data_IF_870420936904
#
_entry.id   IF_870420936904
#
_cell.length_a   1.000
_cell.length_b   1.000
_cell.length_c   1.000
_cell.angle_alpha   90.00
_cell.angle_beta   90.00
_cell.angle_gamma   90.00
#
_symmetry.space_group_name_H-M   'P 1'
#
loop_
_entity.id
_entity.type
_entity.pdbx_description
1 polymer ?
#
# COMPACT_ATOMS: atom_id res chain seq x y z
N UNK A 1 21.68 13.55 -9.54
CA UNK A 1 20.38 14.08 -10.08
C UNK A 1 19.61 14.96 -9.44
N UNK A 2 18.52 15.80 -10.26
CA UNK A 2 17.57 16.71 -9.23
C UNK A 2 15.70 15.25 -9.12
N UNK A 3 15.74 14.76 -8.56
CA UNK A 3 14.37 13.79 -8.35
C UNK A 3 13.87 14.02 -9.25
N UNK A 4 13.30 12.57 -9.88
CA UNK A 4 12.37 12.60 -11.11
C UNK A 4 10.87 12.44 -10.36
N UNK A 5 10.06 13.79 -10.76
CA UNK A 5 8.61 13.39 -10.77
C UNK A 5 8.26 12.18 -11.49
N UNK A 6 7.47 11.53 -10.54
CA UNK A 6 6.73 9.82 -11.26
C UNK A 6 5.34 10.66 -11.49
N UNK A 7 4.56 11.13 -10.51
CA UNK A 7 3.46 11.64 -9.87
C UNK A 7 3.53 13.27 -10.12
N UNK A 8 2.59 13.80 -10.83
CA UNK A 8 2.28 15.23 -9.53
C UNK A 8 0.77 15.24 -8.99
N UNK A 9 0.91 16.40 -8.27
CA UNK A 9 -0.56 16.03 -7.50
C UNK A 9 -1.96 15.79 -8.13
N UNK A 10 -2.44 16.24 -9.42
CA UNK A 10 -3.39 15.96 -9.97
C UNK A 10 -3.39 14.50 -10.31
N UNK A 11 -1.69 14.24 -10.85
CA UNK A 11 -1.86 12.67 -11.25
C UNK A 11 -2.14 12.01 -10.25
N UNK A 12 -1.54 12.27 -9.47
CA UNK A 12 -1.65 11.20 -7.73
C UNK A 12 -3.60 11.45 -7.57
N UNK A 13 -4.02 12.43 -7.92
CA UNK A 13 -5.50 12.16 -7.27
C UNK A 13 -6.44 11.48 -8.60
N UNK A 14 -5.95 11.67 -9.71
CA UNK A 14 -6.53 10.66 -11.03
C UNK A 14 -5.84 9.48 -10.72
N UNK A 15 -5.08 9.29 -10.15
CA UNK A 15 -4.60 7.60 -9.99
C UNK A 15 -5.20 7.07 -8.86
N UNK A 16 -5.64 7.76 -7.53
CA UNK A 16 -6.44 7.12 -6.81
C UNK A 16 -7.94 7.08 -6.80
N UNK A 17 -8.24 7.34 -7.84
CA UNK A 17 -9.90 7.88 -8.15
C UNK A 17 -9.96 6.90 -9.00
N UNK A 18 -9.15 6.56 -10.37
CA UNK A 18 -8.41 4.78 -10.92
C UNK A 18 -8.81 3.99 -10.27
N UNK A 19 -7.84 3.59 -9.09
CA UNK A 19 -8.05 2.87 -8.36
C UNK A 19 -9.11 2.81 -7.33
N UNK A 20 -9.89 3.30 -7.20
CA UNK A 20 -10.91 3.44 -6.34
C UNK A 20 -12.20 2.93 -7.84
N UNK A 21 -12.41 3.16 -8.37
CA UNK A 21 -13.03 2.76 -9.57
C UNK A 21 -13.00 1.19 -9.83
N UNK A 22 -11.51 0.82 -9.93
CA UNK A 22 -11.29 -0.38 -10.14
C UNK A 22 -11.78 -1.44 -8.90
N UNK A 23 -11.41 -1.22 -7.76
CA UNK A 23 -11.81 -1.81 -6.34
C UNK A 23 -13.32 -1.90 -6.96
N UNK A 24 -13.89 -0.49 -6.95
CA UNK A 24 -15.39 -0.65 -6.94
C UNK A 24 -16.04 -1.41 -7.55
N UNK A 25 -15.57 -1.47 -8.93
CA UNK A 25 -16.09 -2.49 -9.94
C UNK A 25 -15.91 -4.06 -9.57
N UNK A 26 -15.33 -4.54 -8.64
CA UNK A 26 -15.05 -5.68 -8.47
C UNK A 26 -15.80 -6.14 -7.27
N UNK A 27 -16.02 -4.99 -6.26
CA UNK A 27 -15.94 -5.38 -4.66
C UNK A 27 -17.81 -4.90 -4.54
N UNK A 28 -18.06 -4.48 -5.43
CA UNK A 28 -20.07 -4.48 -5.02
C UNK A 28 -20.43 -5.52 -5.07
N UNK A 29 -21.64 -5.62 -3.93
CA UNK A 29 -21.95 -4.88 -3.00
C UNK A 29 -20.55 -5.26 -1.89
N UNK A 30 -20.31 -3.97 -0.93
CA UNK A 30 -19.13 -3.79 0.28
C UNK A 30 -19.05 -4.98 1.29
N UNK A 31 -20.45 -5.55 1.52
CA UNK A 31 -20.53 -6.33 2.64
C UNK A 31 -19.29 -7.46 3.11
N UNK A 32 -18.79 -7.77 2.18
CA UNK A 32 -17.58 -9.15 1.92
C UNK A 32 -16.55 -8.49 1.69
N UNK A 33 -16.15 -7.32 1.82
CA UNK A 33 -14.59 -7.15 2.06
C UNK A 33 -13.54 -6.12 2.71
N UNK A 34 -13.02 -6.42 2.78
CA UNK A 34 -11.80 -5.75 3.92
C UNK A 34 -10.67 -5.22 3.38
N UNK A 35 -10.77 -3.82 3.44
CA UNK A 35 -9.01 -3.42 3.12
C UNK A 35 -8.37 -3.16 4.22
N UNK A 36 -7.04 -3.69 4.02
CA UNK A 36 -5.64 -3.93 4.98
C UNK A 36 -4.79 -2.78 4.67
N UNK A 37 -4.56 -1.56 5.39
CA UNK A 37 -3.33 -0.95 5.34
C UNK A 37 -2.00 -1.36 5.64
N UNK A 38 -0.89 -1.37 5.12
CA UNK A 38 0.38 -1.77 5.74
C UNK A 38 1.24 -1.06 6.00
N UNK A 39 1.19 -0.57 7.44
CA UNK A 39 1.88 0.02 8.15
C UNK A 39 3.33 0.25 8.08
N UNK A 40 3.90 1.54 8.19
CA UNK A 40 3.29 2.23 8.34
C UNK A 40 2.74 3.42 7.38
N UNK A 41 3.11 2.97 6.09
CA UNK A 41 3.51 3.82 4.70
C UNK A 41 2.02 3.53 3.71
N UNK A 42 1.73 1.90 3.65
CA UNK A 42 0.40 1.76 3.14
C UNK A 42 -0.96 2.16 3.98
N UNK A 43 -0.84 3.09 5.09
CA UNK A 43 -1.82 3.56 6.09
C UNK A 43 -2.42 5.00 5.57
N UNK A 44 -1.75 5.42 4.79
CA UNK A 44 -2.14 6.64 4.17
C UNK A 44 -2.88 6.71 3.09
N UNK A 45 -2.27 5.76 1.66
CA UNK A 45 -2.65 5.01 1.02
C UNK A 45 -4.68 4.95 1.27
N UNK A 46 -4.32 3.71 2.46
CA UNK A 46 -5.46 3.21 2.52
C UNK A 46 -6.59 3.65 3.30
N UNK A 47 -6.30 5.76 3.94
CA UNK A 47 -7.53 6.34 4.77
C UNK A 47 -7.81 7.43 3.22
N UNK A 48 -7.02 7.44 1.87
CA UNK A 48 -7.48 8.45 0.91
C UNK A 48 -8.02 7.02 0.18
N UNK A 49 -8.21 6.48 -0.20
CA UNK A 49 -9.01 5.20 -0.17
C UNK A 49 -10.59 5.17 -0.25
N UNK A 50 -10.08 4.79 1.37
CA UNK A 50 -11.65 4.50 1.88
C UNK A 50 -12.42 5.78 2.03
N UNK A 51 -11.70 7.00 1.96
CA UNK A 51 -11.99 8.68 2.05
C UNK A 51 -12.64 8.45 0.62
N UNK A 52 -12.22 8.15 -0.16
CA UNK A 52 -13.03 8.32 -1.94
C UNK A 52 -14.00 7.68 -2.50
N UNK A 53 -13.89 5.97 -2.00
CA UNK A 53 -14.80 5.32 -2.10
C UNK A 53 -16.36 5.43 -1.22
N UNK A 54 -15.92 5.87 -0.15
CA UNK A 54 -17.41 6.59 0.59
C UNK A 54 -17.93 7.77 -0.16
N UNK A 55 -17.45 8.80 -0.39
CA UNK A 55 -17.16 9.98 -0.54
C UNK A 55 -18.20 9.66 -2.42
N UNK A 56 -17.32 9.05 -3.13
CA UNK A 56 -17.85 8.88 -4.68
C UNK A 56 -18.99 7.71 -4.86
N UNK A 57 -18.91 6.51 -4.21
CA UNK A 57 -19.71 5.65 -4.82
C UNK A 57 -20.80 5.43 -3.43
N UNK A 58 -21.26 5.89 -2.50
CA UNK A 58 -22.37 5.91 -1.28
C UNK A 58 -22.04 4.49 -1.37
N UNK A 59 -20.71 3.78 -0.77
CA UNK A 59 -20.60 2.33 -0.23
C UNK A 59 -21.38 2.52 1.26
N UNK A 60 -21.59 3.29 2.13
CA UNK A 60 -21.86 3.41 3.26
C UNK A 60 -20.38 3.20 3.77
N UNK A 61 -19.89 3.12 5.30
CA UNK A 61 -18.84 2.77 5.90
C UNK A 61 -18.01 1.67 5.04
N UNK A 62 -16.90 1.26 4.27
CA UNK A 62 -16.26 0.65 4.03
C UNK A 62 -15.38 -0.11 4.92
N UNK A 63 -15.25 -0.92 5.48
CA UNK A 63 -14.73 -1.88 6.59
C UNK A 63 -13.35 -1.81 6.17
N UNK A 64 -12.32 -1.89 7.25
CA UNK A 64 -10.82 -1.46 6.87
C UNK A 64 -10.00 -1.37 8.24
N UNK A 65 -9.10 -2.01 8.20
CA UNK A 65 -8.14 -2.37 9.53
C UNK A 65 -6.58 -1.58 8.71
N UNK A 66 -5.70 -1.62 9.39
CA UNK A 66 -4.34 -1.21 9.68
C UNK A 66 -3.36 -2.82 10.51
N UNK A 67 -2.53 -2.77 9.66
CA UNK A 67 -1.80 -4.29 9.97
C UNK A 67 -0.17 -4.07 9.87
N UNK A 68 0.16 -4.11 11.39
CA UNK A 68 1.72 -4.15 11.35
C UNK A 68 2.22 -5.57 10.96
N UNK A 69 3.12 -5.42 9.71
CA UNK A 69 4.61 -6.27 9.49
C UNK A 69 5.70 -6.45 10.01
N UNK A 70 6.05 -5.42 11.15
CA UNK A 70 7.33 -5.65 11.64
C UNK A 70 8.03 -6.70 12.02
N UNK A 71 6.96 -7.70 12.42
CA UNK A 71 7.79 -9.12 13.65
C UNK A 71 7.45 -9.95 12.52
N UNK A 72 6.85 -9.93 11.42
CA UNK A 72 6.58 -11.09 10.50
C UNK A 72 7.79 -10.39 9.58
N UNK A 73 8.94 -9.39 9.65
CA UNK A 73 9.56 -9.67 8.30
C UNK A 73 11.26 -10.01 8.64
N UNK A 74 11.37 -10.51 7.57
CA UNK A 74 12.56 -11.62 7.81
C UNK A 74 13.88 -10.59 7.66
N UNK A 75 13.86 -9.42 7.67
CA UNK A 75 14.96 -8.62 7.60
C UNK A 75 15.11 -8.08 9.54
N UNK A 76 14.08 -8.30 9.93
CA UNK A 76 13.91 -8.06 12.03
C UNK A 76 14.77 -8.01 12.48
N UNK A 77 15.53 -9.34 12.05
CA UNK A 77 16.51 -9.68 13.39
C UNK A 77 18.30 -9.22 12.53
N UNK A 78 18.23 -8.67 11.60
CA UNK A 78 19.57 -8.29 10.60
C UNK A 78 19.94 -6.86 10.58
N UNK A 79 19.17 -6.18 10.84
CA UNK A 79 19.19 -4.29 11.17
C UNK A 79 19.83 -3.96 12.25
N UNK A 80 20.76 -2.85 12.40
CA UNK A 80 21.15 -2.45 13.68
C UNK A 80 20.89 -1.67 14.38
N UNK A 81 19.59 -1.28 14.10
CA UNK A 81 18.47 -0.21 14.28
C UNK A 81 17.47 -1.26 14.84
N UNK A 82 16.90 -0.95 16.58
CA UNK A 82 15.56 -1.58 16.22
C UNK A 82 14.72 -0.79 15.32
N UNK A 83 13.47 -1.49 14.90
CA UNK A 83 12.36 -1.45 14.18
C UNK A 83 11.69 -1.00 15.42
N UNK A 84 10.77 0.21 15.45
CA UNK A 84 9.39 0.61 16.02
C UNK A 84 8.39 -0.10 15.51
N UNK A 85 7.98 -0.77 16.10
CA UNK A 85 6.73 -1.63 15.55
C UNK A 85 5.39 -0.26 16.06
N UNK A 86 4.77 -0.73 14.50
CA UNK A 86 3.28 0.39 14.72
C UNK A 86 2.00 -0.59 15.26
N UNK A 87 1.17 0.29 16.14
CA UNK A 87 0.18 -0.49 16.89
C UNK A 87 -0.76 -1.40 15.11
N UNK A 88 -0.95 -2.51 15.89
CA UNK A 88 -2.58 -2.99 14.78
C UNK A 88 -3.29 -2.68 15.07
N UNK A 89 -4.24 -2.04 14.64
CA UNK A 89 -5.61 -1.60 14.45
C UNK A 89 -6.55 -2.48 13.56
N UNK A 90 -6.78 -3.77 13.70
CA UNK A 90 -7.10 -4.61 13.44
C UNK A 90 -8.64 -5.34 13.82
N UNK A 91 -9.50 -4.23 14.06
CA UNK A 91 -11.03 -4.05 14.45
C UNK A 91 -12.04 -5.08 13.99
N UNK A 92 -11.78 -5.50 12.76
CA UNK A 92 -12.82 -6.10 11.78
C UNK A 92 -12.24 -7.67 11.34
N UNK A 93 -13.62 -8.60 11.21
CA UNK A 93 -13.21 -9.94 11.02
C UNK A 93 -13.21 -10.15 9.65
N UNK A 94 -12.01 -10.59 9.26
CA UNK A 94 -11.38 -11.27 8.10
C UNK A 94 -12.14 -12.59 7.66
N UNK A 95 -11.89 -13.09 8.40
CA UNK A 95 -12.61 -14.45 8.51
C UNK A 95 -13.74 -15.19 7.38
N UNK A 96 -13.61 -16.04 5.99
CA UNK A 96 -14.37 -15.36 4.91
C UNK A 96 -14.75 -14.70 4.41
N UNK A 97 -14.09 -13.22 4.51
CA UNK A 97 -13.65 -12.14 3.38
C UNK A 97 -12.85 -12.16 2.51
N UNK A 98 -13.20 -11.21 1.32
CA UNK A 98 -12.05 -11.04 0.71
C UNK A 98 -11.68 -9.94 1.28
N UNK A 99 -10.25 -9.94 0.92
CA UNK A 99 -9.23 -9.22 1.84
C UNK A 99 -8.59 -8.02 0.64
N UNK A 100 -8.09 -7.04 0.18
CA UNK A 100 -7.13 -5.88 -0.01
C UNK A 100 -6.22 -5.79 0.89
N UNK A 101 -5.10 -5.81 0.55
CA UNK A 101 -3.78 -5.29 1.17
C UNK A 101 -3.69 -4.66 0.33
N UNK A 102 -3.13 -3.36 1.20
CA UNK A 102 -3.14 -1.79 0.34
C UNK A 102 -1.88 -1.53 0.83
N UNK A 103 -0.95 -1.43 -0.03
CA UNK A 103 0.38 -0.73 0.00
C UNK A 103 0.89 0.61 -0.75
N UNK A 104 1.97 1.31 -0.24
CA UNK A 104 2.33 2.49 -1.07
C UNK A 104 3.37 1.92 -2.55
N UNK A 105 4.11 1.07 -2.26
CA UNK A 105 5.25 0.47 -3.35
C UNK A 105 5.26 -0.79 -3.27
N UNK A 106 5.07 -1.73 -4.24
CA UNK A 106 5.98 -2.86 -4.61
C UNK A 106 6.69 -2.92 -4.78
N UNK A 107 7.86 -3.37 -4.13
CA UNK A 107 9.36 -3.95 -4.62
C UNK A 107 9.68 -5.06 -4.83
N UNK A 108 10.18 -6.09 -3.11
CA UNK A 108 10.68 -7.04 -3.81
C UNK A 108 9.81 -7.86 -4.00
N UNK A 109 8.78 -7.74 -3.09
CA UNK A 109 7.43 -8.49 -2.33
C UNK A 109 7.64 -9.25 -0.71
N UNK A 110 8.81 -8.98 -0.21
CA UNK A 110 8.86 -9.35 1.31
C UNK A 110 8.01 -8.92 2.29
N UNK A 111 7.39 -7.63 2.28
CA UNK A 111 6.17 -7.13 2.75
C UNK A 111 5.17 -7.40 2.44
N UNK A 112 4.45 -8.06 1.59
CA UNK A 112 3.48 -8.39 1.10
C UNK A 112 3.81 -10.14 1.73
N UNK A 113 4.55 -10.67 1.78
CA UNK A 113 5.08 -12.11 1.94
C UNK A 113 4.61 -12.16 3.61
N UNK A 114 5.41 -11.45 4.31
CA UNK A 114 5.26 -10.62 6.27
C UNK A 114 3.81 -10.47 6.30
N UNK A 115 3.13 -9.35 5.13
CA UNK A 115 1.53 -9.21 5.35
C UNK A 115 0.66 -10.68 5.38
N UNK A 116 1.16 -11.24 4.44
CA UNK A 116 -0.12 -12.69 4.41
C UNK A 116 0.56 -13.48 5.57
N UNK A 117 1.76 -13.49 6.55
CA UNK A 117 2.10 -14.33 7.34
C UNK A 117 1.12 -13.75 8.82
N UNK A 118 1.17 -12.35 8.65
CA UNK A 118 0.42 -11.82 9.57
C UNK A 118 -1.20 -12.20 9.54
N UNK A 119 -1.64 -11.81 8.62
CA UNK A 119 -3.38 -11.73 8.23
C UNK A 119 -3.84 -13.48 8.91
N UNK A 120 -2.83 -14.29 9.24
CA UNK A 120 -2.89 -15.52 9.59
C UNK A 120 -2.99 -15.32 11.25
N UNK A 121 -2.96 -14.64 11.26
CA UNK A 121 -3.35 -14.47 13.28
C UNK A 121 -4.71 -13.66 13.29
N UNK A 122 -5.14 -13.05 12.76
CA UNK A 122 -7.14 -12.80 12.47
C UNK A 122 -7.34 -13.26 11.92
N UNK A 123 -7.44 -14.40 11.12
CA UNK A 123 -8.45 -15.65 10.23
C UNK A 123 -7.74 -15.99 9.07
N UNK A 124 -8.99 -16.52 8.72
CA UNK A 124 -8.66 -16.91 7.17
C UNK A 124 -9.86 -16.19 5.88
N UNK A 125 -8.88 -15.18 5.50
CA UNK A 125 -9.97 -15.19 4.26
C UNK A 125 -10.41 -15.28 3.10
N UNK A 126 -10.86 -15.52 2.79
CA UNK A 126 -11.69 -16.24 1.24
C UNK A 126 -10.92 -16.29 0.40
N UNK A 127 -10.20 -14.45 0.03
CA UNK A 127 -9.53 -14.52 -1.04
C UNK A 127 -8.16 -12.97 -0.60
N UNK A 128 -7.08 -13.07 -1.07
CA UNK A 128 -6.37 -11.82 -0.87
C UNK A 128 -5.92 -11.41 -2.08
N UNK A 129 -6.33 -10.57 -2.29
CA UNK A 129 -5.81 -9.52 -3.20
C UNK A 129 -4.73 -8.53 -3.00
N UNK A 130 -4.39 -7.53 -4.03
CA UNK A 130 -3.02 -6.17 -3.72
C UNK A 130 -3.51 -5.12 -4.36
N UNK A 131 -3.51 -4.32 -3.86
CA UNK A 131 -3.48 -3.23 -4.39
C UNK A 131 -2.66 -2.27 -3.92
N UNK A 132 -1.72 -1.51 -4.72
CA UNK A 132 -0.68 -0.45 -4.76
C UNK A 132 -0.46 0.58 -5.55
N UNK A 133 -0.25 1.69 -5.08
CA UNK A 133 0.02 2.87 -5.52
C UNK A 133 1.05 2.45 -6.79
N UNK A 134 2.46 2.48 -6.74
CA UNK A 134 3.63 2.25 -7.52
C UNK A 134 3.99 0.45 -7.28
N UNK A 135 4.00 0.28 -8.50
CA UNK A 135 4.34 -1.12 -9.01
C UNK A 135 6.11 -0.66 -9.69
N UNK A 136 6.83 -1.44 -9.04
CA UNK A 136 8.59 -1.34 -9.27
C UNK A 136 8.69 -2.46 -10.24
N UNK A 137 9.03 -2.66 -11.25
CA UNK A 137 8.77 -4.01 -12.46
C UNK A 137 9.99 -4.46 -12.22
N UNK A 138 11.45 -4.12 -11.81
CA UNK A 138 12.35 -5.11 -12.52
C UNK A 138 13.02 -5.45 -10.80
N UNK A 139 12.80 -5.10 -9.82
CA UNK A 139 12.96 -5.60 -8.13
C UNK A 139 12.45 -6.71 -7.39
N UNK A 140 11.80 -7.48 -8.19
CA UNK A 140 10.98 -8.13 -7.87
C UNK A 140 11.77 -9.50 -7.44
N UNK A 141 11.60 -9.99 -6.02
CA UNK A 141 12.38 -11.34 -5.16
C UNK A 141 11.61 -12.82 -4.95
N UNK A 142 9.97 -12.09 -5.00
CA UNK A 142 8.91 -13.00 -4.61
C UNK A 142 7.79 -13.02 -5.99
N UNK A 143 7.27 -14.21 -6.50
CA UNK A 143 6.51 -14.24 -7.40
C UNK A 143 4.88 -13.76 -7.07
N UNK A 144 4.89 -12.07 -6.41
CA UNK A 144 4.14 -11.66 -6.32
C UNK A 144 3.69 -10.72 -7.38
N UNK A 145 2.40 -10.03 -7.67
CA UNK A 145 2.03 -9.09 -8.57
C UNK A 145 0.69 -8.60 -7.86
N UNK A 146 0.86 -7.44 -8.36
CA UNK A 146 -0.87 -6.66 -7.87
C UNK A 146 -2.03 -6.54 -8.52
N UNK A 147 -2.99 -7.05 -8.41
CA UNK A 147 -4.48 -6.91 -8.93
C UNK A 147 -4.66 -5.50 -9.32
N UNK A 148 -4.38 -4.87 -7.99
CA UNK A 148 -4.61 -3.07 -8.49
C UNK A 148 -3.48 -2.37 -8.81
N UNK A 149 -2.99 -1.53 -9.63
CA UNK A 149 -1.29 -0.64 -10.13
C UNK A 149 -2.01 0.47 -10.10
N UNK A 150 -1.53 0.85 -9.24
CA UNK A 150 -1.56 2.90 -10.09
C UNK A 150 -0.67 3.36 -11.05
N UNK A 151 0.55 3.03 -10.67
CA UNK A 151 1.22 3.45 -11.97
C UNK A 151 2.95 2.48 -11.79
N UNK A 152 3.38 1.51 -12.97
CA UNK A 152 3.79 1.01 -13.17
C UNK A 152 5.58 1.42 -13.45
N UNK A 153 6.70 1.43 -13.01
CA UNK A 153 7.90 2.23 -12.63
C UNK A 153 9.09 1.38 -13.29
N UNK A 154 9.87 1.86 -14.24
CA UNK A 154 11.27 1.17 -13.99
C UNK A 154 11.77 1.86 -13.23
N UNK A 155 12.13 1.54 -11.94
CA UNK A 155 13.35 1.60 -11.39
C UNK A 155 14.64 0.54 -10.57
N UNK A 156 15.80 1.03 -10.65
CA UNK A 156 16.57 0.75 -10.56
C UNK A 156 17.09 0.07 -9.13
N UNK A 157 17.29 -0.58 -8.89
CA UNK A 157 17.84 -1.16 -7.50
C UNK A 157 18.36 -0.24 -6.12
N UNK A 158 18.77 0.78 -6.52
CA UNK A 158 19.85 1.50 -5.90
C UNK A 158 18.87 2.96 -5.73
N UNK A 159 17.34 3.14 -6.62
CA UNK A 159 16.60 3.77 -6.65
C UNK A 159 15.70 4.05 -5.71
N UNK A 160 14.98 5.14 -4.94
CA UNK A 160 13.84 4.85 -4.07
C UNK A 160 12.75 5.44 -4.80
N UNK A 161 11.87 5.14 -4.55
CA UNK A 161 9.88 5.72 -4.81
C UNK A 161 9.67 6.69 -3.38
N UNK A 162 9.56 7.70 -3.63
CA UNK A 162 9.15 8.92 -1.92
C UNK A 162 7.87 8.92 -2.52
N UNK A 163 6.83 9.43 -1.81
CA UNK A 163 5.79 9.50 -1.85
C UNK A 163 5.46 11.11 -0.61
N UNK A 164 5.06 12.27 -0.92
CA UNK A 164 5.13 12.92 -0.41
C UNK A 164 3.69 13.55 0.26
N UNK A 165 3.09 13.39 1.25
CA UNK A 165 1.93 13.24 1.90
C UNK A 165 1.76 14.94 2.46
N UNK A 166 0.43 15.96 2.34
CA UNK A 166 0.30 16.66 2.73
C UNK A 166 -0.86 16.57 3.70
N UNK A 167 -1.22 16.39 5.00
CA UNK A 167 -1.85 15.96 5.55
C UNK A 167 -2.65 14.18 4.88
N UNK A 168 -4.21 14.57 4.34
CA UNK A 168 -4.81 13.14 3.32
C UNK A 168 -4.32 13.30 1.92
N UNK A 169 -3.48 14.65 1.77
CA UNK A 169 -3.51 14.85 0.02
C UNK A 169 -2.21 14.20 -0.29
N UNK A 170 -1.77 13.27 -1.15
CA UNK A 170 -1.05 13.01 -1.94
C UNK A 170 -0.37 13.92 -3.25
N UNK A 171 0.90 14.78 -2.98
CA UNK A 171 0.93 16.03 -3.66
C UNK A 171 2.01 15.49 -4.89
N UNK A 172 3.05 14.63 -4.26
CA UNK A 172 3.73 14.26 -5.52
C UNK A 172 4.13 12.86 -5.19
N UNK A 173 4.85 11.92 -6.60
CA UNK A 173 5.29 10.87 -6.13
C UNK A 173 7.17 11.23 -6.88
N UNK A 174 7.89 11.13 -6.14
CA UNK A 174 9.20 10.61 -6.86
C UNK A 174 10.09 9.72 -7.00
N UNK A 175 11.12 9.88 -8.09
CA UNK A 175 12.11 8.60 -8.21
C UNK A 175 13.48 9.57 -7.60
N UNK A 176 13.97 9.16 -6.48
CA UNK A 176 15.29 9.72 -6.14
C UNK A 176 16.49 8.50 -6.26
N UNK A 177 17.58 9.06 -6.74
CA UNK A 177 18.69 8.63 -6.78
C UNK A 177 19.47 8.67 -5.79
N UNK A 178 20.66 8.23 -5.34
CA UNK A 178 21.76 7.48 -4.06
C UNK A 178 22.25 8.99 -4.50
N UNK A 179 22.61 9.40 -5.47
CA UNK A 179 23.61 10.92 -5.88
C UNK A 179 23.25 11.69 -5.29
N UNK A 180 21.72 11.72 -5.25
CA UNK A 180 20.87 13.12 -4.35
C UNK A 180 20.98 13.24 -3.39
N UNK A 181 21.82 13.08 -2.74
CA UNK A 181 21.76 13.84 -1.23
C UNK A 181 21.30 15.69 -0.85
N UNK A 182 20.41 15.54 -0.90
CA UNK A 182 19.89 16.98 -0.27
C UNK A 182 20.93 17.63 0.58
N UNK A 183 22.21 18.98 0.12
CA UNK A 183 22.95 19.87 1.39
C UNK A 183 21.71 20.04 2.41
N UNK A 184 22.03 19.81 3.50
CA UNK A 184 21.81 20.05 4.78
C UNK A 184 21.70 21.64 4.96
#
# INVERSE_FOLDING_TARGET
MAPKTLLNQRECAVTISRLCHQINEVHVPWDHTVLVGLQPRGAKLLRALVAQLEAEFATGPVANGLLDITFHRDDFRRREEPLTASPTEMNVLIEGKRVIIIDDVLYTGRSVRAALDALGDFGRPERVELCVLIDRRFSRELPIQPDYSGRRVDALNHERVRLNWNGPTLESVLLESPDYAPER
#
